data_IF_736412624528
#
_entry.id   IF_736412624528
#
_cell.length_a   1.000
_cell.length_b   1.000
_cell.length_c   1.000
_cell.angle_alpha   90.00
_cell.angle_beta   90.00
_cell.angle_gamma   90.00
#
_symmetry.space_group_name_H-M   'P 1'
#
loop_
_entity.id
_entity.type
_entity.pdbx_description
1 polymer ?
#
# COMPACT_ATOMS: atom_id res chain seq x y z
N UNK A 1 -20.64 12.83 12.04
CA UNK A 1 -20.36 11.72 11.61
C UNK A 1 -19.62 10.79 12.36
N UNK A 2 -19.35 9.34 12.52
CA UNK A 2 -18.63 8.54 13.03
C UNK A 2 -16.96 8.87 12.82
N UNK A 3 -16.32 9.61 13.58
CA UNK A 3 -14.76 9.84 13.60
C UNK A 3 -14.03 9.14 13.27
N UNK A 4 -14.06 7.03 13.70
CA UNK A 4 -13.26 5.90 13.10
C UNK A 4 -13.44 5.86 12.59
N UNK A 5 -14.33 6.19 11.25
CA UNK A 5 -14.53 5.87 9.72
C UNK A 5 -12.89 5.86 9.07
N UNK A 6 -12.37 7.02 9.34
CA UNK A 6 -10.97 6.75 8.57
C UNK A 6 -10.26 5.84 8.75
N UNK A 7 -10.37 4.74 10.14
CA UNK A 7 -9.69 3.82 10.93
C UNK A 7 -9.90 2.71 10.49
N UNK A 8 -9.73 1.51 9.67
CA UNK A 8 -10.50 0.31 9.42
C UNK A 8 -10.16 -0.45 10.30
N UNK A 9 -9.77 -0.49 11.67
CA UNK A 9 -9.59 -1.22 12.69
C UNK A 9 -10.50 -1.09 14.23
N UNK A 10 -11.22 0.37 13.81
CA UNK A 10 -11.52 1.09 14.40
C UNK A 10 -13.04 0.91 14.37
N UNK A 11 -13.26 0.91 12.95
CA UNK A 11 -15.10 1.65 12.76
C UNK A 11 -15.70 0.12 12.94
N UNK A 12 -15.61 -1.06 13.30
CA UNK A 12 -16.44 -1.66 14.01
C UNK A 12 -16.32 -2.34 14.76
N UNK A 13 -17.61 -2.57 15.68
CA UNK A 13 -17.87 -2.76 17.41
C UNK A 13 -17.47 -3.74 17.65
N UNK A 14 -16.59 -5.01 17.16
CA UNK A 14 -16.37 -5.62 17.80
C UNK A 14 -14.49 -6.24 17.04
N UNK A 15 -13.36 -5.56 17.13
CA UNK A 15 -11.88 -6.09 16.74
C UNK A 15 -11.45 -6.74 16.74
N UNK A 16 -12.20 -7.80 17.79
CA UNK A 16 -11.52 -9.35 17.56
C UNK A 16 -12.44 -10.13 16.53
N UNK A 17 -13.20 -9.46 15.35
CA UNK A 17 -13.87 -10.54 14.82
C UNK A 17 -13.41 -10.01 13.45
N UNK A 18 -12.33 -9.27 13.36
CA UNK A 18 -11.89 -9.23 12.09
C UNK A 18 -11.27 -9.77 11.32
N UNK A 19 -11.39 -10.71 9.99
CA UNK A 19 -11.55 -11.46 9.93
C UNK A 19 -10.32 -10.40 8.17
N UNK A 20 -9.93 -9.72 7.72
CA UNK A 20 -9.45 -8.93 7.21
C UNK A 20 -9.50 -7.43 7.23
N UNK A 21 -8.60 -6.83 7.05
CA UNK A 21 -8.81 -5.00 6.77
C UNK A 21 -7.64 -4.45 6.23
N UNK A 22 -8.36 -4.08 5.09
CA UNK A 22 -7.08 -3.53 4.21
C UNK A 22 -8.02 -2.26 3.47
N UNK A 23 -6.71 -0.77 3.62
CA UNK A 23 -6.88 0.12 2.93
C UNK A 23 -6.64 -0.01 1.34
N UNK A 24 -7.40 0.78 0.24
CA UNK A 24 -6.43 0.73 -1.06
C UNK A 24 -6.96 2.79 -1.51
N UNK A 25 -5.63 2.48 -1.45
CA UNK A 25 -5.01 4.26 -1.33
C UNK A 25 -4.57 4.62 -3.11
N UNK A 26 -5.41 5.42 -4.16
CA UNK A 26 -5.23 5.55 -4.82
C UNK A 26 -4.53 7.19 -5.00
N UNK A 27 -3.49 7.35 -5.45
CA UNK A 27 -2.73 8.88 -5.49
C UNK A 27 -2.78 8.87 -6.82
N UNK A 28 -3.01 10.15 -7.63
CA UNK A 28 -2.56 10.57 -8.97
C UNK A 28 -1.24 12.00 -8.68
N UNK A 29 0.12 11.28 -8.32
CA UNK A 29 1.24 11.56 -8.85
C UNK A 29 1.52 12.80 -10.53
N UNK A 30 1.40 13.67 -11.27
CA UNK A 30 1.06 14.00 -12.42
C UNK A 30 0.48 13.22 -13.06
N UNK A 31 1.34 12.21 -13.60
CA UNK A 31 0.21 11.84 -15.41
C UNK A 31 0.93 10.15 -14.56
N UNK A 32 1.22 9.85 -13.32
CA UNK A 32 1.23 8.37 -12.78
C UNK A 32 0.14 8.32 -11.90
N UNK A 33 -0.72 6.90 -12.08
CA UNK A 33 -1.57 6.47 -10.52
C UNK A 33 -0.78 6.01 -9.88
N UNK A 34 -0.49 5.89 -8.82
CA UNK A 34 0.16 4.79 -7.57
C UNK A 34 -1.12 4.44 -6.93
N UNK A 35 -1.16 3.12 -6.86
CA UNK A 35 -2.10 2.54 -6.06
C UNK A 35 -1.69 1.85 -4.84
N UNK A 36 -1.58 2.08 -3.75
CA UNK A 36 -1.40 1.32 -2.36
C UNK A 36 -2.22 0.49 -1.49
N UNK A 37 -2.27 -0.08 -1.65
CA UNK A 37 -3.06 -1.20 -0.91
C UNK A 37 -2.11 -1.74 0.72
N UNK A 38 -3.18 -1.47 1.84
CA UNK A 38 -1.67 -1.78 2.85
C UNK A 38 -2.64 -1.89 3.81
N UNK A 39 -2.74 -3.03 5.14
CA UNK A 39 -3.16 -3.76 6.28
C UNK A 39 -2.88 -4.65 6.48
N UNK A 40 -3.72 -5.55 7.24
CA UNK A 40 -3.15 -6.97 8.25
C UNK A 40 -4.16 -7.89 7.03
N UNK A 41 -2.56 -8.88 7.16
CA UNK A 41 -2.76 -9.81 5.89
C UNK A 41 -3.23 -11.08 7.03
N UNK A 42 -4.69 -11.89 6.41
CA UNK A 42 -4.39 -12.58 7.12
C UNK A 42 -4.50 -14.18 6.52
N UNK A 43 -3.34 -15.06 6.64
CA UNK A 43 -3.60 -16.17 5.76
C UNK A 43 -3.80 -17.39 6.30
N UNK A 44 -4.89 -16.94 7.38
CA UNK A 44 -5.96 -18.23 7.48
C UNK A 44 -7.06 -17.80 7.25
N UNK A 45 -7.24 -16.79 6.25
CA UNK A 45 -8.44 -16.60 5.61
C UNK A 45 -9.52 -17.78 5.35
N UNK A 46 -10.87 -17.65 5.88
CA UNK A 46 -11.52 -17.09 6.49
C UNK A 46 -11.50 -16.44 7.73
N UNK A 47 -10.56 -17.29 8.60
CA UNK A 47 -10.86 -17.60 10.13
C UNK A 47 -10.11 -15.96 10.96
N UNK A 48 -10.32 -15.42 12.11
CA UNK A 48 -10.06 -14.06 12.59
C UNK A 48 -8.78 -14.14 12.57
N UNK A 49 -8.18 -12.81 12.52
CA UNK A 49 -6.59 -12.64 12.16
C UNK A 49 -6.28 -13.35 13.60
N UNK A 50 -5.15 -14.07 14.05
CA UNK A 50 -4.31 -14.50 14.91
C UNK A 50 -3.07 -13.85 15.16
N UNK A 51 -2.69 -13.38 13.86
CA UNK A 51 -1.34 -13.14 14.13
C UNK A 51 -1.02 -11.58 12.95
N UNK A 52 -0.65 -10.78 13.69
CA UNK A 52 -0.30 -9.59 12.89
C UNK A 52 0.97 -9.39 12.11
N UNK A 53 0.19 -9.72 10.77
CA UNK A 53 1.40 -9.81 9.62
C UNK A 53 0.58 -8.16 8.70
N UNK A 54 1.54 -7.27 8.72
CA UNK A 54 1.09 -6.11 7.85
C UNK A 54 1.75 -6.31 6.37
N UNK A 55 1.30 -5.94 5.44
CA UNK A 55 1.68 -5.79 4.20
C UNK A 55 1.95 -4.47 3.39
N UNK A 56 2.64 -4.12 2.48
CA UNK A 56 2.30 -2.69 1.53
C UNK A 56 2.84 -3.28 0.05
N UNK A 57 1.80 -2.82 -0.90
CA UNK A 57 1.85 -3.22 -1.79
C UNK A 57 1.54 -2.18 -2.70
N UNK A 58 2.43 -2.05 -3.37
CA UNK A 58 2.58 -0.81 -4.63
C UNK A 58 3.02 -1.35 -5.85
N UNK A 59 1.28 -0.69 -6.76
CA UNK A 59 1.29 -0.41 -8.39
C UNK A 59 1.48 0.90 -8.73
N UNK A 60 1.94 1.03 -9.91
CA UNK A 60 2.34 2.42 -10.47
C UNK A 60 1.95 2.12 -12.04
N UNK A 61 0.50 2.97 -12.54
CA UNK A 61 1.02 3.05 -13.95
C UNK A 61 0.16 4.52 -14.62
N UNK A 62 0.64 3.99 -16.01
CA UNK A 62 0.19 5.33 -16.95
C UNK A 62 -0.87 5.05 -17.16
N UNK A 63 -1.62 6.21 -17.94
CA UNK A 63 -3.09 6.14 -18.70
C UNK A 63 -2.50 7.09 -19.67
N UNK A 64 -2.46 6.72 -21.01
CA UNK A 64 -2.33 7.55 -22.23
C UNK A 64 -1.78 6.66 -23.33
N UNK A 65 -1.77 7.53 -24.43
CA UNK A 65 -0.69 6.87 -25.60
C UNK A 65 0.94 6.95 -25.34
N UNK A 66 1.25 6.44 -25.32
CA UNK A 66 3.38 6.35 -25.43
C UNK A 66 3.70 5.90 -26.60
N UNK A 67 4.87 7.00 -27.27
CA UNK A 67 5.73 5.89 -27.75
C UNK A 67 6.45 5.21 -27.59
N UNK A 68 7.34 4.33 -28.14
CA UNK A 68 8.16 3.13 -27.87
C UNK A 68 9.57 3.98 -26.81
N UNK A 69 9.69 5.09 -27.43
CA UNK A 69 11.13 5.17 -26.90
C UNK A 69 10.99 6.39 -25.40
N UNK A 70 9.34 6.18 -25.07
CA UNK A 70 8.78 6.97 -23.68
C UNK A 70 8.38 5.89 -22.65
N UNK A 71 8.52 4.83 -23.13
CA UNK A 71 8.34 3.74 -22.53
C UNK A 71 9.34 3.45 -21.24
N UNK A 72 10.64 3.08 -21.62
CA UNK A 72 11.49 3.41 -20.33
C UNK A 72 11.92 4.73 -19.50
N UNK A 73 11.14 5.69 -19.91
CA UNK A 73 11.28 6.63 -19.08
C UNK A 73 9.68 6.57 -17.83
N UNK A 74 8.57 6.58 -18.61
CA UNK A 74 7.41 5.94 -18.06
C UNK A 74 7.77 4.64 -16.87
N UNK A 75 8.28 3.89 -16.78
CA UNK A 75 8.47 2.77 -16.49
C UNK A 75 9.36 3.27 -14.89
N UNK A 76 10.75 4.06 -15.10
CA UNK A 76 11.48 4.83 -14.16
C UNK A 76 10.57 5.83 -13.52
N UNK A 77 9.66 6.52 -13.80
CA UNK A 77 9.05 7.25 -13.52
C UNK A 77 8.17 6.56 -12.42
N UNK A 78 7.39 5.63 -12.91
CA UNK A 78 6.66 4.79 -12.00
C UNK A 78 7.45 4.09 -11.42
N UNK A 79 8.64 3.35 -11.21
CA UNK A 79 9.67 3.07 -10.14
C UNK A 79 9.54 4.23 -9.04
N UNK A 80 10.29 5.42 -9.30
CA UNK A 80 10.22 6.41 -8.53
C UNK A 80 9.55 6.63 -7.69
N UNK A 81 8.00 6.79 -8.19
CA UNK A 81 7.00 6.98 -7.51
C UNK A 81 6.79 6.08 -6.49
N UNK A 82 6.81 4.54 -6.71
CA UNK A 82 6.89 3.37 -5.88
C UNK A 82 8.00 3.54 -5.05
N UNK A 83 8.67 3.88 -4.95
CA UNK A 83 10.05 4.02 -4.25
C UNK A 83 10.14 5.05 -2.89
N UNK A 84 9.25 6.32 -3.61
CA UNK A 84 9.61 7.18 -2.60
C UNK A 84 8.15 6.86 -1.70
N UNK A 85 7.50 6.74 -2.08
CA UNK A 85 5.96 5.95 -1.40
C UNK A 85 6.35 4.69 -0.03
N UNK A 86 7.27 3.96 -0.90
CA UNK A 86 7.93 2.91 0.15
C UNK A 86 8.50 3.25 1.16
N UNK A 87 9.60 4.14 0.81
CA UNK A 87 10.63 5.09 1.71
C UNK A 87 9.77 5.58 3.11
N UNK A 88 8.98 6.23 2.55
CA UNK A 88 7.78 7.48 3.72
C UNK A 88 6.88 6.01 4.20
N UNK A 89 6.99 4.77 3.84
CA UNK A 89 5.85 3.75 4.53
C UNK A 89 6.71 3.59 5.56
N UNK A 90 8.20 2.72 5.46
CA UNK A 90 9.17 2.64 6.19
C UNK A 90 9.24 3.37 7.13
N UNK A 91 10.61 3.06 8.66
CA UNK A 91 11.23 3.35 8.98
C UNK A 91 12.66 2.89 9.59
N UNK A 92 13.57 3.51 9.78
CA UNK A 92 15.07 3.36 9.93
C UNK A 92 15.23 1.78 10.46
N UNK A 93 13.76 1.22 11.73
CA UNK A 93 14.08 0.63 12.59
C UNK A 93 14.01 -0.75 11.59
N UNK A 94 13.06 -0.47 10.44
CA UNK A 94 12.50 -1.18 9.26
C UNK A 94 13.37 -1.62 8.67
N UNK A 95 13.97 -0.55 7.98
CA UNK A 95 15.27 -0.78 7.04
C UNK A 95 16.44 -1.67 7.47
N UNK A 96 16.54 -1.77 8.85
CA UNK A 96 17.82 -2.08 9.76
C UNK A 96 17.60 -3.73 9.26
N UNK A 97 16.02 -3.81 9.94
CA UNK A 97 15.84 -5.07 10.13
C UNK A 97 15.80 -6.01 8.87
N UNK A 98 15.27 -5.69 7.92
CA UNK A 98 15.53 -6.05 6.49
C UNK A 98 17.23 -6.09 5.58
N UNK A 99 18.10 -5.54 6.21
CA UNK A 99 19.11 -5.31 5.15
C UNK A 99 19.72 -4.45 4.53
N UNK A 100 18.81 -3.57 4.32
CA UNK A 100 18.81 -2.92 3.74
C UNK A 100 19.82 -1.31 3.61
N UNK A 101 20.84 -1.42 4.58
CA UNK A 101 21.47 -0.38 5.13
C UNK A 101 22.75 -0.23 3.78
#
# INVERSE_FOLDING_TARGET
>A
MNPDLTSIFRVTQNQKNIIRAFHNLEIKNDEIMLKFQYGMNNPDYPAVIKKKSFILDFDASFTGILKHHEIDTYIMKQHSEIQKQFEFSITEKLREKFGLN
#
